data_IF_087271671559
#
_entry.id   IF_087271671559
#
_cell.length_a   1.000
_cell.length_b   1.000
_cell.length_c   1.000
_cell.angle_alpha   90.00
_cell.angle_beta   90.00
_cell.angle_gamma   90.00
#
_symmetry.space_group_name_H-M   'P 1'
#
loop_
_entity.id
_entity.type
_entity.pdbx_description
1 polymer ?
#
# COMPACT_ATOMS: atom_id res chain seq x y z
N UNK A 1 9.89 4.01 -3.08
CA UNK A 1 9.43 4.67 -1.87
C UNK A 1 10.15 3.58 -0.87
N UNK A 2 10.50 4.30 -0.23
CA UNK A 2 10.86 3.22 0.89
C UNK A 2 9.92 3.09 1.87
N UNK A 3 8.97 1.45 1.81
CA UNK A 3 8.70 1.48 3.20
C UNK A 3 8.42 2.18 4.54
N UNK A 4 7.61 2.58 5.25
CA UNK A 4 7.35 3.51 6.55
C UNK A 4 8.76 3.03 7.51
N UNK A 5 8.68 1.18 7.25
CA UNK A 5 9.38 0.17 8.04
C UNK A 5 10.80 1.00 7.73
N UNK A 6 11.43 1.22 6.92
CA UNK A 6 12.83 1.49 6.64
C UNK A 6 13.22 2.77 6.69
N UNK A 7 12.39 3.25 6.44
CA UNK A 7 12.50 4.83 7.36
C UNK A 7 12.77 5.21 8.88
N UNK A 8 11.67 3.90 9.61
CA UNK A 8 11.77 4.13 10.40
C UNK A 8 12.75 3.91 11.46
N UNK A 9 12.99 2.74 11.21
CA UNK A 9 14.64 1.80 11.79
C UNK A 9 15.87 2.04 12.17
N UNK A 10 15.94 3.23 11.80
CA UNK A 10 17.73 3.87 12.05
C UNK A 10 16.96 5.00 13.33
N UNK A 11 15.50 5.43 13.52
CA UNK A 11 15.34 6.42 14.19
C UNK A 11 14.51 5.43 15.36
N UNK A 12 14.14 4.79 14.96
CA UNK A 12 13.07 4.03 16.38
C UNK A 12 13.69 3.31 17.89
N UNK A 13 15.24 3.81 17.66
CA UNK A 13 15.71 3.83 19.12
C UNK A 13 15.48 4.48 20.15
N UNK A 14 15.98 5.79 19.16
CA UNK A 14 15.22 7.24 19.93
C UNK A 14 13.49 7.39 19.91
N UNK A 15 13.24 6.99 19.76
CA UNK A 15 11.40 6.97 19.04
C UNK A 15 10.88 6.92 20.73
N UNK A 16 11.25 5.67 21.11
CA UNK A 16 10.39 6.03 22.67
C UNK A 16 11.14 7.06 23.58
N UNK A 17 11.49 8.08 23.29
CA UNK A 17 12.12 9.23 24.06
C UNK A 17 11.44 10.32 23.32
N UNK A 18 10.95 10.87 22.17
CA UNK A 18 10.33 11.55 21.66
C UNK A 18 8.85 11.89 22.40
N UNK A 19 8.58 13.29 22.79
CA UNK A 19 7.51 13.55 23.22
C UNK A 19 7.48 15.09 22.59
N UNK A 20 6.19 15.38 22.89
CA UNK A 20 5.38 17.07 22.59
C UNK A 20 5.66 17.18 21.29
N UNK A 21 6.65 18.25 21.11
CA UNK A 21 7.11 18.80 19.63
C UNK A 21 7.45 17.71 18.68
N UNK A 22 9.03 16.98 19.74
CA UNK A 22 9.57 15.88 18.75
C UNK A 22 8.66 15.15 18.37
N UNK A 23 8.05 14.63 19.01
CA UNK A 23 6.77 13.41 18.25
C UNK A 23 6.07 13.77 17.06
N UNK A 24 5.53 15.35 17.80
CA UNK A 24 4.34 15.67 16.25
C UNK A 24 4.96 15.53 14.66
N UNK A 25 6.48 15.94 15.18
CA UNK A 25 7.40 16.48 13.95
C UNK A 25 7.46 14.51 13.23
N UNK A 26 7.92 13.68 14.19
CA UNK A 26 8.00 12.43 13.66
C UNK A 26 6.97 12.00 13.58
N UNK A 27 5.44 12.08 14.24
CA UNK A 27 4.04 11.79 13.23
C UNK A 27 4.16 12.52 11.55
N UNK A 28 3.74 13.76 11.74
CA UNK A 28 3.72 14.88 10.80
C UNK A 28 5.00 14.15 9.60
N UNK A 29 6.54 13.85 9.94
CA UNK A 29 7.32 13.41 8.55
C UNK A 29 6.82 11.96 7.96
N UNK A 30 6.54 11.08 8.84
CA UNK A 30 5.95 9.32 8.72
C UNK A 30 4.60 9.63 8.16
N UNK A 31 3.98 9.93 8.80
CA UNK A 31 2.02 9.31 8.55
C UNK A 31 1.52 10.53 7.99
N UNK A 32 1.94 11.73 8.25
CA UNK A 32 1.46 12.82 7.50
C UNK A 32 0.77 14.22 8.43
N UNK A 33 0.83 15.41 7.94
CA UNK A 33 0.46 16.35 8.44
C UNK A 33 -1.17 16.57 9.38
N UNK A 34 -2.05 15.70 8.62
CA UNK A 34 -3.34 15.80 9.11
C UNK A 34 -3.49 14.76 10.01
N UNK A 35 -2.85 13.82 10.03
CA UNK A 35 -2.68 12.58 10.81
C UNK A 35 -1.74 12.89 12.33
N UNK A 36 -0.83 13.94 11.97
CA UNK A 36 -0.10 14.92 13.44
C UNK A 36 -0.69 15.66 13.90
N UNK A 37 -1.73 16.36 13.26
CA UNK A 37 -3.12 17.18 13.48
C UNK A 37 -3.75 16.50 14.99
N UNK A 38 -4.13 15.39 14.19
CA UNK A 38 -5.19 14.27 14.85
C UNK A 38 -4.62 13.18 16.26
N UNK A 39 -3.20 13.53 16.23
CA UNK A 39 -2.93 13.26 17.84
C UNK A 39 -2.30 14.63 18.49
N UNK A 40 -2.17 15.83 17.91
CA UNK A 40 -2.25 16.77 18.32
C UNK A 40 -3.28 17.26 19.59
N UNK A 41 -4.86 17.74 18.51
CA UNK A 41 -5.89 18.00 19.08
C UNK A 41 -5.99 17.04 20.31
N UNK A 42 -5.58 15.55 20.07
CA UNK A 42 -6.26 14.67 21.77
C UNK A 42 -5.11 14.76 22.63
N UNK A 43 -4.01 15.83 22.36
CA UNK A 43 -2.72 15.76 23.25
C UNK A 43 -2.00 14.50 23.54
N UNK A 44 -2.19 13.51 22.79
CA UNK A 44 -1.15 12.71 22.38
C UNK A 44 0.07 13.14 22.40
N UNK A 45 0.80 13.01 23.06
CA UNK A 45 2.05 13.65 22.99
C UNK A 45 3.21 12.67 23.14
N UNK A 46 3.63 11.91 23.49
CA UNK A 46 4.21 10.12 23.09
C UNK A 46 3.82 8.80 22.53
N UNK A 47 4.24 8.48 22.09
CA UNK A 47 4.10 6.58 22.05
C UNK A 47 3.41 6.00 22.87
N UNK A 48 3.67 5.98 24.25
CA UNK A 48 3.31 5.22 25.18
C UNK A 48 1.82 6.01 25.54
N UNK A 49 1.38 7.35 25.28
CA UNK A 49 -0.12 7.20 25.32
C UNK A 49 -0.63 6.89 23.81
N UNK A 50 -0.17 7.43 22.87
CA UNK A 50 -0.62 6.35 21.69
C UNK A 50 -1.01 5.04 21.70
N UNK A 51 0.21 4.20 22.33
CA UNK A 51 -0.32 2.81 22.06
C UNK A 51 -1.08 2.36 23.35
N UNK A 52 -1.43 2.84 24.21
CA UNK A 52 -2.79 2.84 25.20
C UNK A 52 -4.24 3.35 24.75
N UNK A 53 -4.50 4.43 23.89
CA UNK A 53 -5.80 4.56 23.34
C UNK A 53 -6.27 3.44 22.56
N UNK A 54 -7.44 3.29 22.72
CA UNK A 54 -8.33 2.32 22.25
C UNK A 54 -8.72 2.37 21.11
N UNK A 55 -9.06 3.44 20.96
CA UNK A 55 -9.51 4.41 19.58
C UNK A 55 -9.50 5.52 19.76
N UNK A 56 -8.36 6.16 18.53
CA UNK A 56 -8.44 7.41 18.23
C UNK A 56 -8.35 8.06 17.64
N UNK A 57 -10.17 7.15 16.41
CA UNK A 57 -11.02 8.11 16.06
C UNK A 57 -12.25 8.59 16.77
N UNK A 58 -12.37 8.15 17.74
CA UNK A 58 -13.60 7.96 18.72
C UNK A 58 -14.15 9.65 18.46
N UNK A 59 -13.23 10.29 18.78
CA UNK A 59 -12.99 11.95 19.21
C UNK A 59 -13.89 12.78 18.38
N UNK A 60 -13.64 12.10 16.68
CA UNK A 60 -14.21 12.54 15.58
C UNK A 60 -16.18 12.88 15.65
N UNK A 61 -16.31 11.99 16.30
CA UNK A 61 -18.00 12.15 16.84
C UNK A 61 -17.97 13.08 17.78
N UNK A 62 -17.39 13.90 18.36
CA UNK A 62 -17.65 15.15 19.45
C UNK A 62 -17.75 16.13 18.90
N UNK A 63 -18.97 17.00 19.23
CA UNK A 63 -19.70 17.97 18.55
C UNK A 63 -18.67 19.13 19.34
N UNK A 64 -17.46 19.89 18.64
CA UNK A 64 -16.88 20.82 19.11
C UNK A 64 -16.34 21.93 18.14
N UNK A 65 -16.36 22.97 18.34
CA UNK A 65 -15.96 24.12 17.00
C UNK A 65 -13.80 23.57 16.78
N UNK A 66 -13.18 23.10 18.31
CA UNK A 66 -12.06 23.43 17.71
C UNK A 66 -11.55 22.31 16.84
N UNK A 67 -12.66 21.06 16.66
CA UNK A 67 -12.41 19.61 16.18
C UNK A 67 -12.90 19.93 14.46
N UNK A 68 -13.82 21.78 14.16
CA UNK A 68 -14.33 21.19 12.93
C UNK A 68 -13.67 21.65 11.93
N UNK A 69 -12.64 22.26 11.73
CA UNK A 69 -11.66 22.50 10.71
C UNK A 69 -10.88 21.26 10.25
N UNK A 70 -10.77 20.33 10.90
CA UNK A 70 -9.72 18.83 10.99
C UNK A 70 -10.51 18.05 10.46
N UNK A 71 -11.48 17.87 11.22
CA UNK A 71 -13.02 17.23 10.40
C UNK A 71 -13.01 16.94 9.27
N UNK A 72 -13.08 18.56 9.16
CA UNK A 72 -13.14 18.66 7.52
C UNK A 72 -12.26 18.27 6.21
N UNK A 73 -10.81 18.03 6.88
CA UNK A 73 -9.86 17.61 6.20
C UNK A 73 -9.88 16.11 6.44
N UNK A 74 -9.78 15.91 7.57
CA UNK A 74 -9.78 14.12 7.87
C UNK A 74 -11.15 13.28 7.81
N UNK A 75 -12.43 13.91 7.81
CA UNK A 75 -13.35 13.32 7.48
C UNK A 75 -14.63 13.48 6.41
N UNK A 76 -15.46 12.50 5.97
CA UNK A 76 -16.37 12.46 4.93
C UNK A 76 -17.46 12.68 6.11
N UNK A 77 -18.52 13.72 5.61
CA UNK A 77 -19.96 13.64 6.25
C UNK A 77 -20.93 12.35 5.36
N UNK A 78 -21.39 11.62 6.28
CA UNK A 78 -22.00 10.49 6.05
C UNK A 78 -23.96 11.51 5.79
N UNK A 79 -24.92 10.37 5.26
CA UNK A 79 -26.38 10.75 5.09
C UNK A 79 -27.03 11.42 6.45
N UNK A 80 -26.43 10.33 7.44
CA UNK A 80 -26.85 10.86 8.87
C UNK A 80 -26.44 12.20 9.42
N UNK A 81 -25.33 13.04 8.72
CA UNK A 81 -24.86 13.94 9.23
C UNK A 81 -23.34 13.63 10.57
N UNK A 82 -23.20 12.01 10.40
CA UNK A 82 -21.86 11.35 11.10
C UNK A 82 -20.76 12.05 10.53
N UNK A 83 -19.71 11.86 11.18
CA UNK A 83 -18.15 12.25 10.69
C UNK A 83 -18.16 10.93 10.57
N UNK A 84 -17.28 9.87 9.58
CA UNK A 84 -16.71 8.80 8.74
C UNK A 84 -15.08 9.69 8.28
N UNK A 85 -13.93 8.83 9.43
CA UNK A 85 -12.51 9.09 8.72
C UNK A 85 -12.48 8.73 7.74
N UNK A 86 -11.51 9.66 6.57
CA UNK A 86 -10.75 8.88 5.16
C UNK A 86 -10.20 7.73 5.70
N UNK A 87 -10.95 6.77 4.60
CA UNK A 87 -9.89 5.50 4.75
C UNK A 87 -8.16 5.65 4.83
N UNK A 88 -7.74 6.68 3.80
CA UNK A 88 -6.48 6.73 3.94
C UNK A 88 -5.75 7.40 5.47
N UNK A 89 -6.48 8.11 6.46
CA UNK A 89 -5.83 8.48 7.35
C UNK A 89 -6.23 7.66 8.21
N UNK A 90 -7.04 7.06 8.73
CA UNK A 90 -6.98 5.72 9.19
C UNK A 90 -6.36 4.62 9.34
N UNK A 91 -5.63 4.35 7.43
CA UNK A 91 -5.26 3.10 7.39
C UNK A 91 -3.04 3.84 7.60
N UNK A 92 -3.09 4.99 7.54
CA UNK A 92 -1.71 5.74 7.86
C UNK A 92 -1.51 5.73 9.22
N UNK A 93 -2.65 5.99 10.12
CA UNK A 93 -2.32 6.25 11.89
C UNK A 93 -2.07 4.64 12.50
N UNK A 94 -3.25 3.96 11.91
CA UNK A 94 -3.15 2.27 12.57
C UNK A 94 -2.11 1.29 11.84
N UNK A 95 -1.49 1.79 10.84
CA UNK A 95 -0.12 0.88 10.46
C UNK A 95 0.70 1.45 11.27
N UNK A 96 0.98 2.93 11.09
CA UNK A 96 1.87 3.40 12.40
C UNK A 96 1.95 2.77 14.13
N UNK A 97 0.80 2.88 14.29
CA UNK A 97 0.65 2.16 15.79
C UNK A 97 0.73 0.99 15.40
N UNK A 98 0.76 -0.05 15.26
CA UNK A 98 1.21 -1.42 14.68
C UNK A 98 2.25 -1.54 14.44
N UNK A 99 3.64 -0.63 13.60
CA UNK A 99 4.75 -0.33 13.94
C UNK A 99 5.78 -0.54 14.90
N UNK A 100 4.54 0.25 15.65
CA UNK A 100 5.06 0.95 17.24
C UNK A 100 5.47 -0.16 18.07
N UNK A 101 3.86 -0.75 18.02
CA UNK A 101 3.35 -1.90 18.81
C UNK A 101 5.01 -3.45 18.71
N UNK A 102 4.90 -3.78 17.11
CA UNK A 102 5.76 -4.65 16.91
C UNK A 102 7.30 -4.35 17.59
N UNK A 103 7.51 -3.13 17.31
CA UNK A 103 8.69 -2.35 18.34
C UNK A 103 8.73 -2.41 19.62
N UNK A 104 7.86 -2.22 20.21
CA UNK A 104 8.22 -2.23 21.67
C UNK A 104 7.88 -3.75 21.89
N UNK A 105 7.27 -4.65 21.76
CA UNK A 105 7.52 -5.98 22.08
C UNK A 105 8.62 -6.64 21.31
N UNK A 106 9.35 -6.43 20.47
CA UNK A 106 10.90 -6.65 20.27
C UNK A 106 11.98 -6.12 21.12
N UNK A 107 11.57 -5.20 21.93
CA UNK A 107 12.37 -4.87 22.97
C UNK A 107 12.41 -5.28 24.12
N UNK A 108 11.28 -5.97 24.50
CA UNK A 108 10.77 -6.46 25.81
C UNK A 108 11.40 -8.10 25.95
N UNK A 109 11.70 -8.69 24.37
CA UNK A 109 12.07 -10.01 24.69
C UNK A 109 13.49 -10.20 24.89
N UNK A 110 14.42 -8.76 24.95
CA UNK A 110 15.99 -9.33 25.51
C UNK A 110 16.56 -9.05 26.45
N UNK A 111 15.65 -9.21 27.99
CA UNK A 111 16.07 -8.84 29.15
C UNK A 111 15.94 -10.44 30.36
N UNK A 112 15.71 -11.27 29.57
CA UNK A 112 16.34 -12.36 30.32
C UNK A 112 16.79 -13.79 29.75
N UNK A 113 18.41 -13.98 29.73
CA UNK A 113 18.73 -14.87 29.72
C UNK A 113 19.40 -15.77 31.19
N UNK A 114 19.43 -17.28 30.57
CA UNK A 114 20.66 -17.71 30.08
C UNK A 114 20.96 -18.98 29.20
N UNK A 115 21.56 -18.88 28.06
CA UNK A 115 22.73 -19.82 27.37
C UNK A 115 22.25 -21.01 26.92
N UNK A 116 22.18 -21.59 25.71
CA UNK A 116 22.38 -22.50 24.73
C UNK A 116 21.32 -23.04 24.01
N UNK A 117 20.95 -22.64 23.17
CA UNK A 117 21.16 -23.47 21.98
C UNK A 117 21.45 -22.59 20.54
N UNK A 118 22.69 -23.52 20.14
CA UNK A 118 23.35 -22.44 18.61
C UNK A 118 22.18 -22.33 17.69
N UNK A 119 21.21 -21.38 17.72
CA UNK A 119 21.29 -20.78 16.75
C UNK A 119 21.65 -19.54 16.06
N UNK A 120 22.24 -19.68 15.25
CA UNK A 120 23.07 -18.87 14.30
C UNK A 120 22.96 -17.41 14.70
N UNK A 121 23.14 -16.72 15.02
CA UNK A 121 23.69 -15.10 15.35
C UNK A 121 23.69 -15.01 13.33
N UNK A 122 22.61 -15.05 13.11
CA UNK A 122 22.60 -14.53 11.16
C UNK A 122 22.07 -12.80 11.46
N UNK A 123 23.58 -11.94 11.95
CA UNK A 123 23.63 -10.86 11.27
C UNK A 123 22.76 -10.73 10.43
N UNK A 124 21.48 -10.37 10.39
CA UNK A 124 20.44 -10.23 9.16
C UNK A 124 21.04 -8.86 8.59
N UNK A 125 21.33 -9.56 7.27
CA UNK A 125 22.17 -8.88 6.23
C UNK A 125 20.73 -7.97 5.31
N UNK A 126 21.69 -6.76 4.95
CA UNK A 126 20.83 -5.69 4.60
C UNK A 126 19.92 -6.26 3.22
N UNK A 127 18.80 -6.84 3.22
CA UNK A 127 17.97 -7.37 1.90
C UNK A 127 17.03 -8.20 2.05
N UNK A 128 16.48 -7.55 3.63
CA UNK A 128 14.87 -8.68 3.12
C UNK A 128 13.41 -8.50 2.83
N UNK A 129 13.80 -8.54 1.44
CA UNK A 129 12.62 -7.76 0.73
C UNK A 129 11.20 -9.01 1.19
N UNK A 130 10.06 -7.91 0.63
CA UNK A 130 8.82 -8.06 1.22
C UNK A 130 8.39 -9.56 0.77
N UNK A 131 8.88 -10.33 0.15
CA UNK A 131 8.82 -12.02 0.30
C UNK A 131 8.47 -12.71 1.30
N UNK A 132 9.13 -12.12 2.30
CA UNK A 132 8.62 -12.95 3.90
C UNK A 132 7.26 -12.23 4.39
N UNK A 133 6.61 -11.40 4.01
CA UNK A 133 5.72 -10.72 4.88
C UNK A 133 4.34 -11.38 3.99
N UNK A 134 4.54 -11.68 2.63
CA UNK A 134 3.68 -12.33 1.58
C UNK A 134 4.09 -13.67 2.23
N UNK A 135 3.59 -14.58 2.64
CA UNK A 135 3.54 -16.17 2.66
C UNK A 135 3.46 -17.39 1.43
N UNK A 136 4.33 -16.63 1.10
CA UNK A 136 4.46 -17.69 -0.33
C UNK A 136 4.91 -18.52 -0.90
N UNK A 137 6.04 -19.27 0.62
CA UNK A 137 6.45 -20.23 0.94
C UNK A 137 6.67 -21.46 1.55
N UNK A 138 5.21 -20.94 2.45
CA UNK A 138 5.19 -22.23 3.37
C UNK A 138 3.52 -22.11 4.10
N UNK A 139 2.74 -22.58 3.33
CA UNK A 139 1.80 -24.27 3.66
C UNK A 139 0.83 -24.46 2.61
N UNK A 140 0.90 -23.97 1.44
CA UNK A 140 0.05 -25.10 0.52
C UNK A 140 0.38 -25.49 -0.25
N UNK A 141 1.05 -26.63 -0.28
CA UNK A 141 1.46 -27.48 -1.28
C UNK A 141 0.41 -28.30 -1.77
N UNK A 142 -0.70 -28.04 -1.62
CA UNK A 142 -2.42 -28.91 -1.93
C UNK A 142 -3.02 -28.20 -2.60
N UNK A 143 -3.08 -26.43 -3.27
CA UNK A 143 -4.08 -25.89 -4.02
C UNK A 143 -3.62 -25.06 -5.11
N UNK A 144 -3.75 -25.55 -6.51
CA UNK A 144 -3.13 -24.89 -7.37
C UNK A 144 -4.33 -23.38 -7.56
N UNK A 145 -3.08 -22.43 -7.38
CA UNK A 145 -3.33 -21.35 -8.50
C UNK A 145 -2.58 -20.19 -8.11
N UNK A 146 -1.12 -20.08 -8.57
CA UNK A 146 -0.73 -18.57 -8.88
C UNK A 146 -1.50 -17.72 -8.82
N UNK A 147 -1.53 -17.04 -7.89
CA UNK A 147 -2.37 -16.10 -7.62
C UNK A 147 -1.49 -14.61 -8.31
N UNK A 148 -2.47 -13.71 -9.26
CA UNK A 148 -1.40 -12.87 -10.51
C UNK A 148 -0.85 -11.91 -9.53
N UNK A 149 -0.94 -11.70 -8.29
CA UNK A 149 -0.16 -10.97 -7.11
C UNK A 149 1.18 -11.53 -6.88
N UNK A 150 1.14 -13.08 -6.94
CA UNK A 150 2.62 -13.37 -6.61
C UNK A 150 3.34 -13.44 -7.70
N UNK A 151 2.90 -13.61 -9.28
CA UNK A 151 3.66 -13.69 -10.38
C UNK A 151 3.81 -12.13 -10.36
N UNK A 152 3.06 -11.08 -10.38
CA UNK A 152 3.21 -9.74 -10.31
C UNK A 152 4.43 -9.15 -9.41
N UNK A 153 4.56 -9.46 -8.28
CA UNK A 153 5.44 -9.41 -7.14
C UNK A 153 7.40 -10.26 -7.34
N UNK A 154 6.89 -11.28 -7.92
CA UNK A 154 7.81 -12.44 -8.29
C UNK A 154 8.90 -11.58 -9.58
N UNK A 155 7.68 -11.14 -10.61
CA UNK A 155 8.60 -10.40 -11.58
C UNK A 155 9.26 -9.18 -11.13
N UNK A 156 8.71 -8.39 -10.32
CA UNK A 156 9.24 -7.18 -9.85
C UNK A 156 10.61 -7.32 -8.94
N UNK A 157 10.67 -8.65 -8.28
CA UNK A 157 11.95 -8.98 -7.53
C UNK A 157 12.61 -9.29 -8.71
N UNK A 158 12.68 -10.17 -9.25
CA UNK A 158 13.73 -10.80 -10.63
C UNK A 158 13.85 -9.37 -11.99
N UNK A 159 13.47 -8.79 -11.85
CA UNK A 159 13.99 -7.38 -12.73
C UNK A 159 14.99 -6.33 -11.41
N UNK A 160 14.38 -6.18 -10.32
CA UNK A 160 15.28 -5.91 -9.30
C UNK A 160 17.09 -6.16 -9.12
N UNK A 161 16.51 -7.43 -9.52
CA UNK A 161 17.98 -8.01 -9.27
C UNK A 161 19.12 -7.96 -11.03
N UNK A 162 17.77 -7.25 -11.47
CA UNK A 162 18.96 -7.02 -13.19
C UNK A 162 19.44 -5.83 -13.02
N UNK A 163 20.24 -5.49 -14.35
CA UNK A 163 20.71 -3.93 -14.54
C UNK A 163 19.05 -3.15 -15.40
N UNK A 164 18.68 -2.18 -15.38
CA UNK A 164 17.25 -1.63 -16.09
C UNK A 164 17.06 -1.99 -17.57
N UNK A 165 17.81 -2.21 -18.08
CA UNK A 165 17.93 -2.65 -20.07
C UNK A 165 17.92 -4.30 -19.82
N UNK A 166 17.49 -5.04 -19.09
CA UNK A 166 17.66 -6.49 -19.14
C UNK A 166 16.21 -6.62 -18.55
N UNK A 167 15.69 -5.96 -18.41
CA UNK A 167 13.58 -6.47 -17.54
C UNK A 167 13.38 -7.31 -18.17
N UNK A 168 12.68 -8.27 -17.94
CA UNK A 168 11.71 -9.88 -18.43
C UNK A 168 10.59 -9.01 -17.47
N UNK A 169 9.70 -9.33 -18.49
CA UNK A 169 8.07 -9.35 -18.23
C UNK A 169 7.30 -11.04 -18.76
N UNK A 170 6.75 -11.56 -17.49
CA UNK A 170 5.93 -12.47 -17.79
C UNK A 170 5.01 -11.95 -18.35
N UNK A 171 4.21 -12.85 -19.23
CA UNK A 171 3.18 -12.49 -20.11
C UNK A 171 2.10 -12.16 -19.32
N UNK A 172 1.96 -12.93 -18.36
CA UNK A 172 0.67 -12.15 -17.29
C UNK A 172 0.93 -11.13 -16.72
N UNK A 173 1.83 -10.28 -16.96
CA UNK A 173 2.34 -8.83 -16.04
C UNK A 173 2.05 -7.89 -17.18
N UNK A 174 2.83 -8.95 -19.20
CA UNK A 174 2.47 -7.61 -20.15
C UNK A 174 1.14 -7.73 -20.07
N UNK A 175 0.29 -8.59 -20.43
CA UNK A 175 -1.27 -8.86 -20.58
C UNK A 175 -1.72 -7.50 -19.79
N UNK A 176 -1.39 -7.45 -18.20
CA UNK A 176 -2.21 -6.81 -17.12
C UNK A 176 -1.53 -5.46 -17.63
N UNK A 177 -0.15 -4.97 -18.12
CA UNK A 177 0.39 -3.95 -18.33
C UNK A 177 -0.63 -3.22 -19.72
N UNK A 178 -0.97 -4.02 -20.83
CA UNK A 178 -1.79 -3.51 -21.79
C UNK A 178 -2.74 -2.77 -21.52
N UNK A 179 -3.23 -4.05 -20.38
CA UNK A 179 -5.09 -3.26 -20.15
C UNK A 179 -4.73 -2.08 -19.18
N UNK A 180 -3.90 -2.16 -18.78
CA UNK A 180 -4.00 -0.84 -17.72
C UNK A 180 -3.32 0.20 -18.46
N UNK A 181 -2.74 -0.17 -19.62
CA UNK A 181 -2.08 1.39 -20.57
C UNK A 181 -3.37 1.98 -21.07
N UNK A 182 -4.31 1.10 -21.74
CA UNK A 182 -5.72 1.23 -22.41
C UNK A 182 -6.29 2.40 -21.96
N UNK A 183 -6.77 1.42 -19.95
CA UNK A 183 -7.65 2.17 -19.51
C UNK A 183 -6.76 3.55 -18.44
N UNK A 184 -6.23 3.45 -18.07
CA UNK A 184 -5.17 4.51 -17.47
C UNK A 184 -5.30 5.87 -18.70
N UNK A 185 -4.41 5.30 -19.74
CA UNK A 185 -3.95 5.92 -20.47
C UNK A 185 -2.06 6.27 -20.71
N UNK A 186 -1.81 7.01 -21.37
CA UNK A 186 -0.65 6.97 -21.69
C UNK A 186 -0.02 7.78 -20.36
N UNK A 187 -0.08 9.17 -20.21
CA UNK A 187 0.64 9.46 -18.42
C UNK A 187 0.20 8.89 -17.16
N UNK A 188 -0.83 8.19 -16.99
CA UNK A 188 -0.94 7.79 -15.91
C UNK A 188 0.05 6.37 -15.81
N UNK A 189 -0.20 5.69 -16.79
CA UNK A 189 0.62 4.20 -17.04
C UNK A 189 2.19 4.81 -16.95
N UNK A 190 2.81 5.71 -17.78
CA UNK A 190 4.44 6.42 -17.43
C UNK A 190 4.22 6.25 -16.35
N UNK A 191 3.71 7.33 -15.24
CA UNK A 191 3.80 7.56 -13.69
C UNK A 191 3.96 6.47 -12.99
N UNK A 192 3.04 5.72 -13.28
CA UNK A 192 2.85 4.53 -12.39
C UNK A 192 4.28 3.74 -12.38
N UNK A 193 4.30 3.46 -13.82
CA UNK A 193 5.83 2.67 -14.28
C UNK A 193 7.21 3.34 -13.39
N UNK A 194 6.69 4.59 -13.96
CA UNK A 194 8.49 5.48 -13.47
C UNK A 194 8.57 5.27 -12.03
N UNK A 195 7.28 4.82 -11.03
CA UNK A 195 6.70 4.94 -9.61
C UNK A 195 7.38 3.45 -9.13
N UNK A 196 7.52 2.61 -10.12
CA UNK A 196 7.68 1.05 -9.47
C UNK A 196 8.63 0.29 -10.77
N UNK A 197 9.84 0.87 -10.13
CA UNK A 197 10.64 0.07 -11.34
C UNK A 197 10.77 -1.40 -11.10
N UNK A 198 10.96 -2.26 -12.27
CA UNK A 198 11.19 -3.58 -12.40
C UNK A 198 9.47 -4.36 -12.87
N UNK A 199 8.44 -3.37 -12.45
CA UNK A 199 7.14 -3.71 -12.25
C UNK A 199 6.33 -3.70 -13.60
N UNK A 200 6.50 -2.63 -14.67
CA UNK A 200 6.01 -2.48 -16.32
C UNK A 200 6.55 -2.42 -17.01
N UNK A 201 6.79 -3.01 -18.22
CA UNK A 201 7.51 -2.33 -19.27
C UNK A 201 7.42 -1.20 -19.57
N UNK A 202 8.35 -0.50 -20.45
CA UNK A 202 8.40 0.68 -21.47
C UNK A 202 7.69 0.26 -22.19
N UNK A 203 6.92 1.45 -23.04
CA UNK A 203 5.74 1.54 -23.72
C UNK A 203 6.19 1.11 -24.79
N UNK A 204 7.50 1.18 -25.31
CA UNK A 204 8.53 0.45 -26.43
C UNK A 204 7.99 -0.78 -26.67
N UNK A 205 8.29 -1.49 -25.19
CA UNK A 205 8.32 -2.69 -24.91
C UNK A 205 7.21 -3.52 -25.07
N UNK A 206 5.82 -2.67 -24.74
CA UNK A 206 4.70 -2.94 -24.49
C UNK A 206 4.04 -2.66 -26.40
N UNK A 207 4.17 -1.96 -27.11
CA UNK A 207 4.22 -1.49 -27.90
C UNK A 207 4.23 -2.99 -29.33
N UNK A 208 5.64 -3.60 -29.27
CA UNK A 208 6.05 -4.37 -29.30
C UNK A 208 5.25 -6.09 -29.09
N UNK A 209 4.65 -6.11 -27.99
CA UNK A 209 4.63 -7.20 -27.28
C UNK A 209 2.19 -6.79 -28.02
N UNK A 210 2.16 -5.90 -28.02
CA UNK A 210 0.43 -5.77 -28.80
C UNK A 210 0.84 -6.11 -29.82
N UNK A 211 1.74 -5.03 -30.76
CA UNK A 211 1.73 -5.75 -32.06
C UNK A 211 1.74 -7.34 -32.84
N UNK A 212 2.72 -8.12 -31.50
CA UNK A 212 2.62 -9.80 -31.75
C UNK A 212 1.40 -10.65 -31.17
N UNK A 213 0.32 -10.05 -30.61
CA UNK A 213 -0.74 -10.25 -30.04
C UNK A 213 -2.15 -9.84 -30.93
N UNK A 214 -1.56 -8.62 -32.04
CA UNK A 214 -2.80 -8.49 -32.72
C UNK A 214 -3.93 -7.94 -31.76
N UNK A 215 -3.77 -7.24 -30.65
CA UNK A 215 -4.65 -6.71 -29.42
C UNK A 215 -4.78 -5.27 -30.17
N UNK A 216 -6.58 -5.46 -30.75
CA UNK A 216 -6.80 -4.11 -31.45
C UNK A 216 -7.88 -3.51 -30.38
N UNK A 217 -7.04 -3.18 -29.71
CA UNK A 217 -7.96 -2.03 -28.49
C UNK A 217 -7.28 -1.08 -28.51
N UNK A 218 -7.32 0.41 -28.66
CA UNK A 218 -6.92 1.18 -28.64
C UNK A 218 -7.71 2.40 -27.15
N UNK A 219 -6.30 3.03 -26.78
CA UNK A 219 -6.69 3.80 -25.52
C UNK A 219 -8.12 4.83 -25.80
N UNK A 220 -8.86 4.53 -24.95
CA UNK A 220 -9.99 5.34 -24.93
C UNK A 220 -11.40 5.25 -26.56
N UNK A 221 -10.91 4.08 -26.99
CA UNK A 221 -12.01 3.12 -27.94
C UNK A 221 -13.14 2.55 -27.35
N UNK A 222 -14.05 3.72 -27.46
CA UNK A 222 -15.14 2.80 -26.90
C UNK A 222 -15.75 1.68 -28.24
N UNK A 223 -15.76 0.37 -28.23
CA UNK A 223 -16.19 -0.26 -28.62
C UNK A 223 -17.88 -0.81 -29.10
N UNK A 224 -19.04 0.17 -29.02
CA UNK A 224 -20.52 0.22 -28.61
C UNK A 224 -21.04 -1.00 -29.61
N UNK A 225 -20.57 -1.20 -30.76
CA UNK A 225 -21.04 -2.52 -31.67
C UNK A 225 -20.40 -3.78 -31.24
N UNK A 226 -19.53 -3.64 -30.65
CA UNK A 226 -18.97 -4.99 -30.01
C UNK A 226 -19.76 -5.26 -28.73
N UNK A 227 -19.69 -4.51 -27.46
CA UNK A 227 -20.76 -4.31 -26.71
C UNK A 227 -22.06 -4.38 -27.12
N UNK A 228 -22.85 -4.10 -27.95
CA UNK A 228 -24.34 -4.71 -28.62
C UNK A 228 -24.29 -6.17 -28.90
N UNK A 229 -23.06 -6.37 -29.27
CA UNK A 229 -22.82 -7.88 -30.45
C UNK A 229 -23.07 -8.55 -29.17
N UNK A 230 -21.91 -8.66 -27.88
CA UNK A 230 -22.11 -9.43 -26.67
C UNK A 230 -23.66 -9.15 -26.08
N UNK A 231 -24.16 -8.38 -25.98
CA UNK A 231 -25.64 -7.89 -25.21
C UNK A 231 -26.73 -8.51 -25.93
N UNK A 232 -26.58 -8.88 -27.29
CA UNK A 232 -27.52 -9.47 -27.99
C UNK A 232 -27.18 -10.87 -27.67
N UNK A 233 -25.85 -11.57 -27.41
CA UNK A 233 -25.76 -12.74 -27.46
C UNK A 233 -25.86 -13.60 -26.12
N UNK A 234 -25.93 -12.46 -25.14
CA UNK A 234 -26.34 -12.80 -23.37
C UNK A 234 -27.97 -12.79 -23.17
N UNK A 235 -28.99 -12.09 -24.76
CA UNK A 235 -30.31 -11.78 -24.45
C UNK A 235 -30.63 -10.96 -23.29
N UNK A 236 -29.51 -9.96 -23.24
CA UNK A 236 -29.58 -8.33 -21.87
C UNK A 236 -29.65 -7.11 -23.13
N UNK A 237 -30.23 -6.45 -22.19
CA UNK A 237 -30.27 -4.98 -22.72
C UNK A 237 -29.91 -4.27 -21.87
N UNK A 238 -29.26 -4.93 -20.83
CA UNK A 238 -28.97 -3.62 -20.11
C UNK A 238 -27.23 -4.09 -19.61
N UNK A 239 -25.75 -3.29 -19.14
CA UNK A 239 -25.03 -3.59 -18.20
C UNK A 239 -25.16 -2.81 -16.96
N UNK A 240 -25.07 -3.11 -15.84
CA UNK A 240 -24.67 -2.60 -14.76
C UNK A 240 -23.71 -1.93 -14.53
N UNK A 241 -22.83 -0.85 -14.90
CA UNK A 241 -21.36 -0.42 -14.77
C UNK A 241 -22.06 -0.05 -13.21
N UNK A 242 -21.06 -0.80 -11.99
CA UNK A 242 -20.88 -0.66 -10.46
C UNK A 242 -19.93 0.76 -10.22
N UNK A 243 -20.44 1.69 -10.68
CA UNK A 243 -19.36 3.43 -10.18
C UNK A 243 -19.36 2.77 -8.55
N UNK A 244 -18.23 2.71 -7.84
CA UNK A 244 -17.91 2.78 -6.68
C UNK A 244 -17.29 4.00 -6.53
N UNK A 245 -18.19 5.19 -6.08
CA UNK A 245 -17.63 6.84 -5.30
C UNK A 245 -16.91 6.70 -4.23
#
# INVERSE_FOLDING_TARGET
>A
MASMEEELLPILDTVSSYSGVAFYKLVKDYVGIVESEVLEIQCIKNIRILLRIPDVFSFFQMNSKDTFSLKKRACIIDDDMSYVVRAGIRSNIEQFIELLKQFEESKSTNSNFPSQTTTSIVIKQPGQCICHQVNINKENEGFQSKSFVNIFIRNILNNLEMPSNNYHFDPMVSKFASALSIVSGHNAYEFIRLNLPGALPSITTLRNYNQSISLPLRECEFRFDSLKTYLDSIDSSYVFMVCSS
#
